data_IF_405243588129
#
_entry.id   IF_405243588129
#
_cell.length_a   1.000
_cell.length_b   1.000
_cell.length_c   1.000
_cell.angle_alpha   90.00
_cell.angle_beta   90.00
_cell.angle_gamma   90.00
#
_symmetry.space_group_name_H-M   'P 1'
#
loop_
_entity.id
_entity.type
_entity.pdbx_description
1 polymer ?
#
# COMPACT_ATOMS: atom_id res chain seq x y z
N UNK A 1 -12.65 -1.77 -11.46
CA UNK A 1 -12.29 -1.15 -10.09
C UNK A 1 -10.71 -0.02 -9.48
N UNK A 2 -11.25 0.46 -8.52
CA UNK A 2 -10.71 1.80 -7.82
C UNK A 2 -10.21 1.38 -6.77
N UNK A 3 -9.45 2.33 -5.84
CA UNK A 3 -9.29 2.24 -4.47
C UNK A 3 -10.10 2.65 -4.16
N UNK A 4 -11.17 2.30 -3.02
CA UNK A 4 -12.73 2.63 -1.77
C UNK A 4 -11.87 3.58 -1.01
N UNK A 5 -12.90 4.33 -0.64
CA UNK A 5 -13.09 5.27 0.72
C UNK A 5 -12.30 4.58 1.65
N UNK A 6 -12.59 3.22 1.94
CA UNK A 6 -11.96 2.88 3.06
C UNK A 6 -10.83 2.51 3.29
N UNK A 7 -10.04 2.26 1.74
CA UNK A 7 -8.50 2.03 1.90
C UNK A 7 -8.12 3.22 1.55
N UNK A 8 -8.48 4.24 1.01
CA UNK A 8 -7.82 6.13 1.46
C UNK A 8 -7.56 6.37 2.55
N UNK A 9 -8.95 5.90 3.85
CA UNK A 9 -8.90 6.65 5.15
C UNK A 9 -7.86 5.48 5.72
N UNK A 10 -7.94 3.83 5.45
CA UNK A 10 -6.78 3.64 6.05
C UNK A 10 -5.39 3.68 5.44
N UNK A 11 -5.19 3.91 4.22
CA UNK A 11 -3.69 4.28 4.04
C UNK A 11 -3.13 5.32 4.53
N UNK A 12 -4.10 6.73 4.43
CA UNK A 12 -3.64 8.19 5.66
C UNK A 12 -3.41 7.12 6.92
N UNK A 13 -3.87 6.39 7.28
CA UNK A 13 -3.60 6.05 9.19
C UNK A 13 -2.41 5.20 9.20
N UNK A 14 -2.23 4.68 8.15
CA UNK A 14 -0.93 3.31 7.59
C UNK A 14 0.77 4.26 7.28
N UNK A 15 0.21 5.65 6.55
CA UNK A 15 1.39 6.64 6.07
C UNK A 15 1.26 7.84 7.02
N UNK A 16 0.48 7.93 7.55
CA UNK A 16 0.46 9.19 8.39
C UNK A 16 0.39 10.74 7.77
N UNK A 17 0.13 11.61 8.47
CA UNK A 17 0.05 13.11 7.81
C UNK A 17 1.70 13.47 7.63
N UNK A 18 2.03 14.43 6.86
CA UNK A 18 3.26 15.43 6.87
C UNK A 18 3.39 16.53 6.31
N UNK A 19 2.94 17.42 7.15
CA UNK A 19 2.28 18.87 6.03
C UNK A 19 4.04 19.58 5.97
N UNK A 20 5.20 19.06 6.36
CA UNK A 20 6.04 20.00 5.97
C UNK A 20 6.86 18.99 5.32
N UNK A 21 7.61 18.96 4.32
CA UNK A 21 8.58 17.93 3.57
C UNK A 21 9.78 17.66 5.07
N UNK A 22 10.04 16.36 4.89
CA UNK A 22 11.18 15.96 5.83
C UNK A 22 11.70 15.08 5.17
N UNK A 23 12.79 14.28 5.46
CA UNK A 23 13.71 13.06 5.11
C UNK A 23 13.32 11.58 5.74
N UNK A 24 12.93 11.03 5.09
CA UNK A 24 12.84 9.54 5.30
C UNK A 24 14.14 8.91 5.86
N UNK A 25 13.66 7.75 6.35
CA UNK A 25 14.98 6.79 6.91
C UNK A 25 16.11 6.73 5.78
N UNK A 26 15.68 6.32 4.67
CA UNK A 26 16.88 6.46 3.85
C UNK A 26 17.53 7.81 2.69
N UNK A 27 16.93 9.14 3.48
CA UNK A 27 17.25 10.66 3.11
C UNK A 27 16.51 11.33 2.12
N UNK A 28 15.61 10.01 1.86
CA UNK A 28 14.52 10.69 0.33
C UNK A 28 13.38 11.61 0.94
N UNK A 29 13.45 12.89 0.22
CA UNK A 29 12.67 14.11 0.54
C UNK A 29 11.17 13.56 0.34
N UNK A 30 10.35 13.71 1.18
CA UNK A 30 8.75 13.15 1.59
C UNK A 30 8.02 14.38 2.07
N UNK A 31 6.76 13.86 1.54
CA UNK A 31 5.83 14.88 2.25
C UNK A 31 4.39 14.28 1.75
N UNK A 32 3.58 14.74 2.25
CA UNK A 32 1.89 14.05 2.59
C UNK A 32 2.03 13.28 3.14
N UNK A 33 1.25 12.14 2.67
CA UNK A 33 1.10 10.61 2.79
C UNK A 33 1.85 10.24 2.24
N UNK A 34 3.51 10.21 2.56
CA UNK A 34 4.31 9.34 1.75
C UNK A 34 4.70 9.67 0.75
N UNK A 35 4.58 10.93 0.19
CA UNK A 35 4.81 11.22 -1.71
C UNK A 35 5.79 11.82 -1.11
N UNK A 36 6.69 11.09 -2.64
CA UNK A 36 8.17 11.33 -3.03
C UNK A 36 8.10 11.61 -4.52
N UNK A 37 9.51 12.68 -4.63
CA UNK A 37 9.61 12.63 -6.52
C UNK A 37 10.18 13.69 -6.08
N UNK A 38 10.77 14.43 -7.61
CA UNK A 38 11.49 15.46 -7.59
C UNK A 38 10.66 16.33 -7.88
N UNK A 39 9.47 16.33 -7.59
CA UNK A 39 8.58 17.96 -7.33
C UNK A 39 8.78 18.19 -5.51
N UNK A 40 9.06 17.24 -4.49
CA UNK A 40 9.46 17.36 -3.24
C UNK A 40 11.12 18.66 -3.07
N UNK A 41 10.73 19.53 -2.30
CA UNK A 41 11.98 20.55 -1.98
C UNK A 41 11.79 20.73 -0.46
N UNK A 42 12.87 20.71 0.10
CA UNK A 42 13.23 20.93 1.33
C UNK A 42 12.22 22.56 1.90
N UNK A 43 11.89 22.57 2.96
CA UNK A 43 11.06 23.63 3.27
C UNK A 43 9.85 23.60 2.57
N UNK A 44 9.12 23.01 1.60
CA UNK A 44 7.80 22.87 1.19
C UNK A 44 6.79 22.23 2.01
N UNK A 45 5.84 22.96 1.77
CA UNK A 45 4.62 22.72 3.10
C UNK A 45 3.18 22.35 1.97
N UNK A 46 2.35 21.64 2.32
CA UNK A 46 1.29 21.38 1.80
C UNK A 46 0.36 21.26 2.81
N UNK A 47 -0.81 21.51 2.36
CA UNK A 47 -2.45 21.25 2.99
C UNK A 47 -2.86 19.97 3.15
N UNK A 48 -3.76 19.30 3.74
CA UNK A 48 -4.31 18.06 4.17
C UNK A 48 -4.90 17.73 2.73
N UNK A 49 -5.74 18.79 2.19
CA UNK A 49 -6.57 18.88 1.30
C UNK A 49 -5.47 18.49 -0.30
N UNK A 50 -4.22 19.07 -0.14
CA UNK A 50 -2.94 18.37 -1.32
C UNK A 50 -2.51 17.14 -0.81
N UNK A 51 -2.50 16.85 0.28
CA UNK A 51 -1.99 15.62 0.58
C UNK A 51 -2.81 14.34 -0.36
N UNK A 52 -3.78 14.48 0.27
CA UNK A 52 -5.15 13.78 0.18
C UNK A 52 -4.74 14.05 -1.39
N UNK A 53 -5.22 15.01 -2.29
CA UNK A 53 -4.69 14.49 -3.89
C UNK A 53 -3.39 13.79 -4.59
N UNK A 54 -2.20 14.06 -3.47
CA UNK A 54 -1.17 13.82 -3.59
C UNK A 54 -1.12 11.85 -3.51
N UNK A 55 -1.75 11.70 -2.59
CA UNK A 55 -1.88 10.57 -2.12
C UNK A 55 -3.04 9.45 -3.35
N UNK A 56 -3.53 9.95 -3.92
CA UNK A 56 -4.66 9.75 -4.97
C UNK A 56 -4.10 9.63 -6.14
N UNK A 57 -3.25 10.50 -6.43
CA UNK A 57 -2.48 10.51 -7.89
C UNK A 57 -1.08 9.43 -7.50
N UNK A 58 -0.73 8.93 -6.66
CA UNK A 58 0.45 8.15 -6.29
C UNK A 58 0.08 6.81 -6.40
N UNK A 59 -1.63 6.69 -6.18
CA UNK A 59 -2.38 5.53 -6.19
C UNK A 59 -2.73 5.02 -7.72
N UNK A 60 -2.40 5.81 -8.47
CA UNK A 60 -3.29 5.43 -10.01
C UNK A 60 -2.10 4.68 -10.69
N UNK A 61 -0.97 4.31 -10.29
CA UNK A 61 -0.34 3.30 -10.72
C UNK A 61 -0.31 2.09 -10.63
N UNK A 62 -0.49 2.10 -9.20
CA UNK A 62 -0.49 0.91 -8.11
C UNK A 62 -2.40 0.18 -8.81
N UNK A 63 -3.20 0.83 -8.43
CA UNK A 63 -4.44 0.82 -9.15
C UNK A 63 -4.48 0.24 -10.52
N UNK A 64 -3.84 0.41 -11.37
CA UNK A 64 -3.63 0.01 -12.62
C UNK A 64 -2.49 -1.39 -12.91
N UNK A 65 -1.64 -1.32 -11.86
CA UNK A 65 -0.74 -2.85 -11.90
C UNK A 65 -1.64 -4.08 -11.28
N UNK A 66 -2.60 -3.79 -10.43
CA UNK A 66 -3.51 -4.70 -9.52
C UNK A 66 -5.06 -5.04 -10.76
N UNK A 67 -5.51 -4.03 -11.28
CA UNK A 67 -6.33 -4.15 -12.64
C UNK A 67 -5.61 -4.95 -13.82
N UNK A 68 -4.11 -4.98 -14.07
CA UNK A 68 -3.57 -5.97 -15.34
C UNK A 68 -3.16 -7.13 -14.48
N UNK A 69 -3.20 -7.73 -12.92
CA UNK A 69 -2.78 -9.04 -12.55
C UNK A 69 -4.35 -9.83 -12.77
N UNK A 70 -5.78 -9.01 -12.96
CA UNK A 70 -6.55 -9.74 -13.13
C UNK A 70 -7.34 -10.89 -12.50
N UNK A 71 -7.10 -10.51 -10.71
CA UNK A 71 -7.08 -11.57 -9.97
C UNK A 71 -8.04 -11.29 -9.41
N UNK A 72 -8.36 -9.79 -8.85
CA UNK A 72 -9.39 -9.66 -7.54
C UNK A 72 -10.47 -9.21 -8.60
N UNK A 73 -11.45 -9.87 -7.91
CA UNK A 73 -13.29 -9.80 -7.99
C UNK A 73 -13.86 -9.30 -7.33
N UNK A 74 -13.70 -8.79 -6.36
CA UNK A 74 -14.47 -7.75 -4.87
C UNK A 74 -13.39 -6.89 -4.59
N UNK A 75 -13.99 -5.58 -3.85
CA UNK A 75 -13.56 -4.27 -3.54
C UNK A 75 -12.64 -4.56 -2.44
N UNK A 76 -13.24 -5.20 -2.06
CA UNK A 76 -11.64 -5.81 -0.64
C UNK A 76 -10.81 -6.22 -1.29
N UNK A 77 -10.66 -8.21 -2.56
CA UNK A 77 -9.66 -7.92 -2.68
C UNK A 77 -8.43 -6.63 -3.64
N UNK A 78 -9.31 -5.92 -3.93
CA UNK A 78 -8.86 -5.37 -4.88
C UNK A 78 -7.99 -4.10 -3.72
N UNK A 79 -8.74 -3.49 -2.79
CA UNK A 79 -8.06 -2.56 -1.60
C UNK A 79 -7.10 -3.47 -1.08
N UNK A 80 -6.67 -4.73 -1.11
CA UNK A 80 -5.90 -5.24 -0.16
C UNK A 80 -4.74 -5.72 -1.44
N UNK A 81 -4.68 -5.77 -2.51
CA UNK A 81 -3.56 -5.81 -3.15
C UNK A 81 -3.09 -4.66 -3.51
N UNK A 82 -4.42 -3.43 -3.70
CA UNK A 82 -3.75 -2.05 -3.80
C UNK A 82 -2.51 -1.42 -2.43
N UNK A 83 -3.03 -1.78 -1.11
CA UNK A 83 -2.55 -1.61 -0.46
C UNK A 83 -0.81 -2.15 -0.14
N UNK A 84 -1.00 -3.40 -0.62
CA UNK A 84 0.33 -4.34 -0.71
C UNK A 84 1.37 -3.71 -1.43
N UNK A 85 0.43 -3.67 -2.88
CA UNK A 85 1.65 -2.76 -3.81
C UNK A 85 1.75 -1.66 -4.01
N UNK A 86 1.12 -0.64 -2.76
CA UNK A 86 1.87 0.32 -2.67
C UNK A 86 2.94 0.34 -1.91
N UNK A 87 2.99 -0.05 -0.79
CA UNK A 87 3.39 -0.51 0.12
C UNK A 87 5.22 -1.41 -0.01
N UNK A 88 4.82 -2.80 -0.48
CA UNK A 88 5.93 -3.38 -0.99
C UNK A 88 6.63 -2.95 -2.54
N UNK A 89 5.48 -2.52 -3.06
CA UNK A 89 6.32 -2.17 -4.80
C UNK A 89 4.68 -3.34 -5.34
N UNK A 90 5.06 -2.88 -6.98
CA UNK A 90 3.90 -3.66 -7.77
C UNK A 90 4.71 -4.87 -8.50
N UNK A 91 6.27 -5.13 -8.57
CA UNK A 91 7.28 -5.70 -8.98
C UNK A 91 7.33 -6.97 -8.07
N UNK A 92 7.23 -6.83 -6.78
CA UNK A 92 7.19 -7.87 -5.49
C UNK A 92 6.58 -8.58 -5.68
N UNK A 93 4.54 -7.69 -5.66
CA UNK A 93 3.72 -8.27 -5.56
C UNK A 93 2.96 -8.99 -6.90
N UNK A 94 3.45 -8.79 -8.11
CA UNK A 94 3.09 -9.71 -9.32
C UNK A 94 4.27 -11.07 -8.82
N UNK A 95 5.62 -11.34 -8.70
CA UNK A 95 6.45 -12.27 -8.15
C UNK A 95 6.08 -12.98 -7.19
N UNK A 96 5.28 -12.55 -6.06
CA UNK A 96 4.77 -13.39 -4.77
C UNK A 96 4.55 -14.59 -4.84
N UNK A 97 4.78 -15.48 -3.82
CA UNK A 97 3.73 -16.79 -3.35
C UNK A 97 2.27 -16.16 -3.05
N UNK A 98 1.98 -15.07 -2.70
CA UNK A 98 0.79 -14.51 -2.65
C UNK A 98 -0.06 -14.89 -3.61
N UNK A 99 0.46 -13.86 -4.78
CA UNK A 99 -0.51 -13.90 -6.19
C UNK A 99 -0.32 -15.53 -6.81
N UNK A 100 0.25 -16.22 -6.63
CA UNK A 100 0.43 -17.54 -6.99
C UNK A 100 -0.66 -18.41 -6.36
N UNK A 101 -1.23 -18.13 -5.11
CA UNK A 101 -1.96 -18.94 -4.18
C UNK A 101 -3.27 -18.17 -4.50
N UNK A 102 -3.67 -17.15 -4.60
CA UNK A 102 -4.70 -16.54 -5.23
C UNK A 102 -4.73 -17.03 -6.42
N UNK A 103 -4.14 -17.07 -7.62
CA UNK A 103 -4.63 -17.98 -8.85
C UNK A 103 -4.50 -18.96 -8.71
N UNK A 104 -4.36 -19.99 -8.10
CA UNK A 104 -4.68 -21.51 -7.74
C UNK A 104 -5.70 -21.81 -6.91
N UNK A 105 -5.92 -20.68 -6.47
CA UNK A 105 -7.58 -21.05 -5.65
C UNK A 105 -7.33 -21.22 -4.15
N UNK A 106 -6.16 -21.11 -3.84
CA UNK A 106 -5.64 -21.16 -2.40
C UNK A 106 -6.69 -20.89 -1.41
N UNK A 107 -6.43 -21.40 -0.04
CA UNK A 107 -7.55 -21.27 1.36
C UNK A 107 -7.29 -19.73 1.62
N UNK A 108 -8.43 -19.26 2.67
CA UNK A 108 -8.43 -18.35 3.41
C UNK A 108 -7.40 -18.40 3.74
N UNK A 109 -7.23 -19.15 4.74
CA UNK A 109 -5.73 -19.81 5.55
C UNK A 109 -4.38 -19.37 5.13
N UNK A 110 -4.56 -20.15 3.94
CA UNK A 110 -3.18 -19.96 2.65
C UNK A 110 -2.99 -18.53 2.44
N UNK A 111 -4.21 -17.76 2.10
CA UNK A 111 -3.75 -16.53 1.26
C UNK A 111 -3.37 -15.57 2.56
N UNK A 112 -4.28 -15.56 3.68
CA UNK A 112 -3.45 -14.53 5.01
C UNK A 112 -1.93 -14.84 5.11
N UNK A 113 -1.67 -16.07 5.20
CA UNK A 113 -0.15 -16.60 5.81
C UNK A 113 0.54 -15.69 4.80
N UNK A 114 -0.03 -16.33 3.28
CA UNK A 114 0.96 -15.08 2.58
C UNK A 114 1.25 -13.78 2.55
N UNK A 115 -0.04 -12.65 2.91
CA UNK A 115 0.04 -11.31 2.79
C UNK A 115 1.06 -11.16 4.47
N UNK A 116 1.18 -12.25 5.20
CA UNK A 116 1.43 -11.78 6.45
C UNK A 116 2.74 -12.10 6.61
N UNK A 117 3.39 -12.86 5.47
CA UNK A 117 4.82 -13.00 5.23
C UNK A 117 5.90 -11.30 4.94
N UNK A 118 5.05 -10.88 4.59
CA UNK A 118 5.48 -8.94 4.20
C UNK A 118 5.14 -8.47 5.64
N UNK A 119 6.21 -8.19 6.65
CA UNK A 119 6.39 -8.03 7.73
C UNK A 119 7.54 -7.49 8.41
N UNK A 120 8.84 -7.77 7.32
CA UNK A 120 10.32 -7.11 7.83
C UNK A 120 10.72 -5.52 6.72
N UNK A 121 11.04 -5.09 7.73
CA UNK A 121 11.95 -3.94 7.36
C UNK A 121 13.55 -3.80 8.02
N UNK A 122 14.53 -3.74 7.06
CA UNK A 122 15.77 -3.67 7.40
C UNK A 122 16.61 -4.93 8.24
N UNK A 123 15.37 -5.93 7.79
CA UNK A 123 16.03 -7.25 8.43
C UNK A 123 14.91 -7.28 9.64
N UNK A 124 14.35 -6.70 10.18
CA UNK A 124 13.83 -6.55 11.68
C UNK A 124 11.87 -6.66 11.11
N UNK A 125 11.24 -7.58 12.29
CA UNK A 125 9.99 -7.59 12.17
C UNK A 125 9.27 -5.75 12.72
N UNK A 126 8.28 -5.79 11.91
CA UNK A 126 7.68 -4.51 12.28
C UNK A 126 6.66 -4.10 12.61
N UNK A 127 6.87 -3.85 14.00
CA UNK A 127 5.31 -3.81 14.37
C UNK A 127 3.97 -2.90 13.36
N UNK A 128 4.55 -1.89 12.58
CA UNK A 128 3.29 -1.54 12.15
C UNK A 128 2.93 -1.94 10.76
N UNK A 129 4.20 -3.05 10.39
CA UNK A 129 4.04 -3.76 9.11
C UNK A 129 2.95 -4.83 9.53
N UNK A 130 3.09 -5.81 10.36
CA UNK A 130 2.51 -6.77 11.03
C UNK A 130 0.72 -5.73 10.89
N UNK A 131 0.65 -5.00 11.77
CA UNK A 131 -1.16 -4.37 11.55
C UNK A 131 -1.47 -4.27 10.19
N UNK A 132 -0.73 -3.81 9.23
CA UNK A 132 -0.68 -3.76 7.73
C UNK A 132 -1.35 -4.64 6.96
N UNK A 133 -1.09 -5.86 7.36
CA UNK A 133 -0.79 -7.17 6.86
C UNK A 133 -2.36 -7.99 7.46
N UNK A 134 -2.32 -7.73 9.15
CA UNK A 134 -3.55 -8.39 8.83
C UNK A 134 -4.53 -7.57 8.36
N UNK A 135 -5.04 -6.12 8.92
CA UNK A 135 -5.83 -5.28 8.05
C UNK A 135 -5.87 -5.45 6.76
N UNK A 136 -5.07 -6.03 5.73
CA UNK A 136 -4.95 -6.28 4.01
C UNK A 136 -5.61 -7.92 4.22
N UNK A 137 -4.95 -8.57 5.07
CA UNK A 137 -5.44 -9.97 4.98
C UNK A 137 -7.60 -9.72 5.41
N UNK A 138 -7.94 -9.30 6.15
CA UNK A 138 -8.88 -9.37 6.48
C UNK A 138 -9.65 -8.39 5.59
N UNK A 139 -9.40 -7.30 4.77
CA UNK A 139 -10.23 -6.54 3.72
C UNK A 139 -10.54 -7.36 2.68
N UNK A 140 -9.03 -8.24 2.55
CA UNK A 140 -9.36 -8.89 0.61
C UNK A 140 -10.72 -9.95 0.94
N UNK A 141 -10.89 -10.48 2.26
CA UNK A 141 -12.33 -11.13 2.65
C UNK A 141 -13.57 -10.86 2.93
N UNK A 142 -13.45 -9.15 2.82
CA UNK A 142 -15.02 -8.32 2.98
C UNK A 142 -15.97 -8.53 2.17
#
# INVERSE_FOLDING_TARGET
MEASEILIEKLKEFEGLRTTAYRDAAGVLTIGYGHTGKDVREGDRITPYWAEQLLLLDLKDHEAAVRRLKVARTQGQFDALVSLAFNIGTGRLTRSALLKTIRSGGSKADITREFKRWVYGGGKRLPGLVKRREWEARRFFE
#
